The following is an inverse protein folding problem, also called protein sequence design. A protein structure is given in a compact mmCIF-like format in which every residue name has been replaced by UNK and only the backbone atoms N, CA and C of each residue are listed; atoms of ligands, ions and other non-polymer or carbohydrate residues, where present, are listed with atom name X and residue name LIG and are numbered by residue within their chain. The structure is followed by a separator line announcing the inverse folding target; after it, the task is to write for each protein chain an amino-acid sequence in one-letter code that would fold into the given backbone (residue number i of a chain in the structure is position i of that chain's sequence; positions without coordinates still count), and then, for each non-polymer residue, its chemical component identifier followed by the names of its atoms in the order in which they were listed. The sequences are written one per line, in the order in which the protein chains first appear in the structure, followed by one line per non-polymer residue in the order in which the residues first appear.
data_IF_322311489702
#
_entry.id   IF_322311489702
#
_cell.length_a   1.000
_cell.length_b   1.000
_cell.length_c   1.000
_cell.angle_alpha   90.00
_cell.angle_beta   90.00
_cell.angle_gamma   90.00
#
_symmetry.space_group_name_H-M   'P 1'
#
loop_
_entity.id
_entity.type
_entity.pdbx_description
1 polymer ?
#
# COMPACT_ATOMS: atom_id res chain seq x y z
N UNK A 1 -29.09 -11.04 13.15
CA UNK A 1 -27.32 -10.36 12.41
C UNK A 1 -28.24 -9.76 11.35
N UNK A 2 -27.97 -8.76 10.86
CA UNK A 2 -28.49 -8.10 9.43
C UNK A 2 -27.32 -7.51 9.66
N UNK A 3 -26.79 -8.22 7.84
CA UNK A 3 -25.70 -7.29 6.84
C UNK A 3 -26.07 -5.97 6.54
N UNK A 4 -25.53 -5.26 6.52
CA UNK A 4 -25.46 -4.12 5.53
C UNK A 4 -25.80 -3.56 4.30
N UNK A 5 -26.31 -3.56 3.58
CA UNK A 5 -26.39 -3.44 1.82
C UNK A 5 -25.28 -2.92 0.98
N UNK A 6 -23.96 -2.81 1.31
CA UNK A 6 -22.78 -3.05 0.96
C UNK A 6 -21.83 -4.01 -0.15
N UNK A 7 -22.67 -5.11 -0.02
CA UNK A 7 -22.06 -6.37 -0.17
C UNK A 7 -22.69 -7.35 -1.45
N UNK A 8 -22.86 -5.79 -2.73
CA UNK A 8 -23.29 -6.37 -3.80
C UNK A 8 -21.90 -5.56 -4.85
N UNK A 9 -20.66 -6.22 -5.15
CA UNK A 9 -20.18 -5.47 -6.38
C UNK A 9 -19.30 -6.22 -6.58
N UNK A 10 -18.59 -7.10 -7.13
CA UNK A 10 -17.61 -7.33 -7.91
C UNK A 10 -16.32 -7.37 -7.07
N UNK A 11 -15.86 -8.57 -6.79
CA UNK A 11 -14.54 -9.34 -6.45
C UNK A 11 -12.92 -8.03 -6.38
N UNK A 12 -12.81 -7.85 -5.36
CA UNK A 12 -11.51 -8.05 -4.71
C UNK A 12 -11.91 -8.00 -3.16
N UNK A 13 -11.03 -9.28 -2.98
CA UNK A 13 -10.98 -10.07 -1.52
C UNK A 13 -10.08 -9.55 -0.66
N UNK A 14 -10.45 -8.22 -0.61
CA UNK A 14 -9.71 -7.56 0.96
C UNK A 14 -10.42 -6.85 1.84
N UNK A 15 -12.18 -7.67 1.91
CA UNK A 15 -12.94 -7.04 3.01
C UNK A 15 -12.47 -8.19 4.19
N UNK A 16 -13.10 -7.17 5.24
CA UNK A 16 -12.53 -7.62 7.08
C UNK A 16 -10.97 -7.75 7.38
N UNK A 17 -10.41 -5.95 7.34
CA UNK A 17 -9.15 -5.72 8.48
C UNK A 17 -9.26 -4.66 8.64
N UNK A 18 -9.99 -4.70 9.76
CA UNK A 18 -10.22 -3.14 11.15
C UNK A 18 -8.52 -2.21 10.63
N UNK A 19 -8.87 -1.33 11.09
CA UNK A 19 -8.01 -0.24 10.63
C UNK A 19 -6.26 -0.33 11.03
N UNK A 20 -6.04 -0.36 12.24
CA UNK A 20 -4.92 -1.18 12.73
C UNK A 20 -4.37 -2.68 12.22
N UNK A 21 -5.58 -3.09 11.45
CA UNK A 21 -5.39 -4.79 10.65
C UNK A 21 -4.34 -4.67 9.64
N UNK A 22 -4.92 -3.50 8.55
CA UNK A 22 -5.04 -2.90 7.54
C UNK A 22 -3.53 -2.70 7.46
N UNK A 23 -2.98 -2.34 8.24
CA UNK A 23 -1.71 -1.73 7.96
C UNK A 23 -0.20 -3.22 8.71
N UNK A 24 -1.24 -4.12 9.41
CA UNK A 24 0.06 -5.83 9.50
C UNK A 24 0.94 -5.26 8.30
N UNK A 25 0.91 -5.80 7.15
CA UNK A 25 1.51 -6.01 5.73
C UNK A 25 2.60 -5.14 5.96
N UNK A 26 1.73 -4.00 6.04
CA UNK A 26 3.15 -2.39 5.91
C UNK A 26 3.82 -2.42 7.25
N UNK A 27 3.44 -3.14 8.49
CA UNK A 27 4.18 -2.92 9.66
C UNK A 27 4.79 -3.61 9.70
N UNK A 28 4.92 -4.90 9.03
CA UNK A 28 6.06 -6.30 8.98
C UNK A 28 7.63 -5.55 9.25
N UNK A 29 7.85 -4.02 8.78
CA UNK A 29 9.19 -3.68 8.97
C UNK A 29 9.01 -2.43 9.68
N UNK A 30 7.97 -1.69 10.49
CA UNK A 30 7.80 -0.47 10.78
C UNK A 30 8.14 -1.19 12.81
N UNK A 31 8.52 -0.43 13.21
CA UNK A 31 9.12 0.08 14.28
C UNK A 31 8.25 0.45 15.23
N UNK A 32 8.26 0.70 16.81
CA UNK A 32 7.13 1.39 17.35
C UNK A 32 6.91 2.73 17.21
N UNK A 33 7.66 3.59 16.83
CA UNK A 33 7.36 5.06 16.58
C UNK A 33 7.46 5.51 15.41
N UNK A 34 7.45 4.17 14.84
CA UNK A 34 6.46 4.58 13.58
C UNK A 34 5.02 4.06 13.63
N UNK A 35 4.95 3.12 14.13
CA UNK A 35 3.36 2.72 14.31
C UNK A 35 2.67 4.14 15.46
N UNK A 36 3.48 4.86 16.16
CA UNK A 36 2.98 5.29 16.76
C UNK A 36 2.39 6.95 15.88
N UNK A 37 3.31 7.14 14.71
CA UNK A 37 2.96 8.16 13.97
C UNK A 37 1.84 7.70 12.95
N UNK A 38 1.84 6.79 12.91
CA UNK A 38 0.78 6.65 11.89
C UNK A 38 -0.41 6.62 12.31
N UNK A 39 -0.50 6.24 13.85
CA UNK A 39 -2.21 6.53 14.54
C UNK A 39 -2.57 7.74 14.83
N UNK A 40 -1.71 8.82 14.51
CA UNK A 40 -2.09 10.15 14.77
C UNK A 40 -3.10 10.96 13.62
N UNK A 41 -2.56 9.83 12.40
CA UNK A 41 -3.25 10.36 11.16
C UNK A 41 -4.02 9.52 10.53
N UNK A 42 -4.89 8.47 11.27
CA UNK A 42 -5.36 6.96 11.19
C UNK A 42 -6.43 7.68 9.99
N UNK A 43 -7.46 8.41 9.89
CA UNK A 43 -8.61 8.35 9.36
C UNK A 43 -8.20 9.05 7.63
N UNK A 44 -7.29 9.88 7.51
CA UNK A 44 -7.04 10.49 6.24
C UNK A 44 -5.72 9.72 5.82
N UNK A 45 -5.39 8.72 6.64
CA UNK A 45 -4.96 7.34 5.86
C UNK A 45 -5.53 6.36 5.40
N UNK A 46 -6.04 6.14 6.36
CA UNK A 46 -7.18 4.57 5.98
C UNK A 46 -8.03 4.98 4.86
N UNK A 47 -8.63 6.45 4.15
CA UNK A 47 -9.29 6.47 3.49
C UNK A 47 -8.58 6.43 1.67
N UNK A 48 -7.58 7.31 2.51
CA UNK A 48 -5.96 7.25 0.95
C UNK A 48 -6.11 6.07 0.66
N UNK A 49 -5.90 5.12 1.61
CA UNK A 49 -5.32 3.02 1.67
C UNK A 49 -6.35 2.62 0.79
N UNK A 50 -7.37 2.69 1.31
CA UNK A 50 -8.49 2.18 0.80
C UNK A 50 -8.47 2.67 -0.63
N UNK A 51 -8.77 3.97 -0.93
CA UNK A 51 -8.71 4.25 -2.65
C UNK A 51 -7.53 3.80 -3.10
N UNK A 52 -6.45 3.87 -2.83
CA UNK A 52 -4.95 3.51 -3.71
C UNK A 52 -4.61 1.62 -3.79
N UNK A 53 -4.58 1.25 -2.62
CA UNK A 53 -4.06 0.02 -2.36
C UNK A 53 -4.43 -1.15 -3.06
N UNK A 54 -5.66 -1.48 -3.61
CA UNK A 54 -6.28 -2.13 -4.57
C UNK A 54 -5.63 -2.13 -5.85
N UNK A 55 -5.84 -0.10 -6.39
CA UNK A 55 -4.92 0.01 -7.86
C UNK A 55 -3.77 -0.44 -7.62
N UNK A 56 -3.02 -0.30 -7.07
CA UNK A 56 -1.54 0.10 -6.72
C UNK A 56 -1.12 -2.01 -6.57
N UNK A 57 -1.56 -2.45 -5.83
CA UNK A 57 -1.79 -3.81 -5.79
C UNK A 57 -1.75 -4.90 -7.23
N UNK A 58 -2.87 -4.35 -7.50
CA UNK A 58 -3.47 -4.43 -9.28
C UNK A 58 -1.96 -4.44 -10.01
N UNK A 59 -1.44 -3.04 -10.45
CA UNK A 59 -0.48 -2.64 -11.08
C UNK A 59 0.63 -3.48 -10.93
N UNK A 60 1.39 -3.60 -9.19
CA UNK A 60 2.81 -4.15 -9.22
C UNK A 60 2.27 -5.22 -9.55
N UNK A 61 1.13 -6.38 -9.42
CA UNK A 61 1.16 -8.11 -9.72
C UNK A 61 0.82 -8.48 -11.31
N UNK A 62 0.95 -7.30 -12.05
CA UNK A 62 0.78 -6.80 -13.82
C UNK A 62 1.97 -7.10 -14.45
N UNK A 63 2.80 -6.07 -13.37
CA UNK A 63 3.76 -5.73 -13.57
C UNK A 63 5.20 -6.90 -13.17
N UNK A 64 5.25 -7.16 -11.99
CA UNK A 64 6.21 -7.79 -12.22
C UNK A 64 5.99 -9.68 -12.38
N UNK A 65 4.56 -10.02 -12.68
CA UNK A 65 4.19 -11.50 -12.51
C UNK A 65 4.46 -12.40 -11.66
N UNK A 66 5.23 -12.00 -10.45
CA UNK A 66 5.23 -12.93 -9.25
C UNK A 66 4.30 -12.43 -8.05
N UNK A 67 3.53 -13.08 -6.97
CA UNK A 67 2.73 -13.14 -5.97
C UNK A 67 3.52 -12.57 -4.91
N UNK A 68 4.67 -13.06 -4.70
CA UNK A 68 5.64 -13.11 -2.98
C UNK A 68 6.39 -11.93 -3.65
N UNK A 69 6.95 -11.00 -4.74
CA UNK A 69 7.56 -10.04 -5.32
C UNK A 69 6.45 -9.07 -4.97
N UNK A 70 4.91 -8.91 -5.84
CA UNK A 70 4.60 -8.02 -5.70
C UNK A 70 3.89 -7.47 -4.05
N UNK A 71 3.57 -8.66 -3.18
CA UNK A 71 3.84 -8.25 -1.97
C UNK A 71 4.99 -7.74 -1.32
N UNK A 72 5.83 -7.97 -1.53
CA UNK A 72 7.23 -7.62 -1.35
C UNK A 72 7.13 -5.68 -1.67
N UNK A 73 7.19 -5.61 -2.72
CA UNK A 73 7.08 -4.36 -3.28
C UNK A 73 6.46 -3.35 -2.99
N UNK A 74 4.86 -4.08 -2.77
CA UNK A 74 3.90 -3.32 -2.39
C UNK A 74 3.84 -2.74 -0.61
N UNK A 75 4.59 -3.57 0.08
CA UNK A 75 4.68 -3.39 1.64
C UNK A 75 5.95 -2.26 1.70
N UNK A 76 6.92 -2.41 1.06
CA UNK A 76 8.23 -1.64 0.90
C UNK A 76 7.79 -0.34 -0.02
N UNK A 77 6.78 -0.13 -0.86
CA UNK A 77 6.20 0.98 -1.36
C UNK A 77 5.71 1.68 -0.25
N UNK A 78 4.74 1.36 0.56
CA UNK A 78 3.87 2.05 1.40
C UNK A 78 5.00 2.14 2.58
N UNK A 79 5.94 1.50 3.07
CA UNK A 79 7.09 2.19 3.75
C UNK A 79 8.10 3.19 3.80
N UNK A 80 7.95 2.95 2.29
CA UNK A 80 8.54 4.48 1.72
C UNK A 80 8.09 5.64 1.99
N UNK A 81 6.73 5.44 1.83
CA UNK A 81 5.87 5.92 1.69
C UNK A 81 5.57 6.89 3.21
N UNK A 82 5.24 6.15 3.94
CA UNK A 82 5.35 6.56 5.33
C UNK A 82 6.02 6.87 6.21
N UNK A 83 7.59 6.95 5.89
CA UNK A 83 8.76 6.98 6.11
C UNK A 83 9.14 8.69 5.34
N UNK A 84 8.45 8.84 4.30
CA UNK A 84 9.24 10.15 3.52
C UNK A 84 8.63 11.38 4.43
N UNK A 85 9.51 12.24 4.93
CA UNK A 85 8.98 13.30 5.26
C UNK A 85 8.54 14.15 4.15
N UNK A 86 7.08 13.91 3.89
CA UNK A 86 6.29 14.55 3.12
C UNK A 86 5.24 15.94 3.26
N UNK A 87 5.34 17.25 2.27
CA UNK A 87 4.53 18.10 3.28
C UNK A 87 3.04 17.48 2.64
N UNK A 88 2.21 18.08 3.25
CA UNK A 88 0.58 17.84 3.07
C UNK A 88 0.27 17.94 1.60
N UNK A 89 -0.08 16.66 1.67
CA UNK A 89 -0.47 16.61 0.38
C UNK A 89 -2.06 15.61 -0.02
N UNK A 90 -2.48 16.25 -0.99
CA UNK A 90 -4.29 15.67 -1.54
C UNK A 90 -3.92 14.45 -1.68
N UNK A 91 -5.10 13.40 -1.59
CA UNK A 91 -5.08 12.39 -2.18
C UNK A 91 -4.66 12.01 -3.46
N UNK A 92 -4.73 12.46 -4.71
CA UNK A 92 -4.21 12.51 -5.95
C UNK A 92 -2.61 12.58 -5.66
N UNK A 93 -2.24 13.08 -5.39
CA UNK A 93 -0.58 13.95 -4.91
C UNK A 93 -0.37 12.59 -4.34
N UNK A 94 -0.38 11.60 -2.90
CA UNK A 94 0.01 11.14 -2.34
C UNK A 94 0.07 9.33 -3.49
N UNK A 95 -1.41 9.28 -4.12
CA UNK A 95 -1.38 8.47 -5.07
C UNK A 95 -0.63 8.03 -6.33
N UNK A 96 -0.19 9.49 -6.48
CA UNK A 96 0.69 9.63 -7.45
C UNK A 96 2.33 9.06 -7.10
N UNK A 97 2.36 9.55 -5.98
CA UNK A 97 3.69 9.80 -5.00
C UNK A 97 4.19 8.00 -5.37
N UNK A 98 2.86 7.27 -4.57
CA UNK A 98 2.56 6.31 -4.17
C UNK A 98 3.36 5.26 -5.54
N UNK A 99 2.30 5.27 -6.88
CA UNK A 99 2.72 4.92 -8.18
C UNK A 99 4.02 4.75 -8.74
N UNK A 100 4.74 6.34 -8.07
CA UNK A 100 6.21 6.66 -8.67
C UNK A 100 7.04 5.69 -7.57
N UNK A 101 7.10 5.79 -6.67
CA UNK A 101 7.86 4.75 -5.84
C UNK A 101 7.69 3.24 -6.15
N UNK A 102 6.70 2.60 -6.33
CA UNK A 102 6.37 1.17 -6.65
C UNK A 102 7.17 1.09 -8.10
N UNK A 103 6.59 1.85 -9.24
CA UNK A 103 7.38 1.90 -10.43
C UNK A 103 8.79 2.07 -10.27
N UNK A 104 9.77 2.60 -9.38
CA UNK A 104 10.95 2.70 -9.22
C UNK A 104 11.37 2.09 -8.44
N UNK A 105 11.09 0.60 -7.23
CA UNK A 105 11.33 -0.50 -7.39
C UNK A 105 11.45 -1.24 -8.21
N UNK A 106 9.83 -1.69 -8.90
CA UNK A 106 9.99 -2.19 -10.25
C UNK A 106 11.49 -2.29 -11.38
N UNK A 107 11.76 -1.06 -11.33
CA UNK A 107 12.69 -0.84 -12.33
C UNK A 107 14.15 -1.61 -11.43
N UNK A 108 14.43 -0.80 -10.31
CA UNK A 108 15.83 -1.63 -9.62
C UNK A 108 15.74 -3.02 -9.68
N UNK A 109 14.45 -3.57 -9.67
CA UNK A 109 14.50 -4.81 -9.53
C UNK A 109 14.86 -5.58 -11.21
N UNK A 110 14.22 -5.09 -11.84
CA UNK A 110 14.49 -5.70 -13.52
C UNK A 110 16.20 -5.53 -13.80
N UNK A 111 16.41 -4.29 -13.28
CA UNK A 111 18.06 -3.86 -13.16
C UNK A 111 18.67 -4.84 -12.45
N UNK A 112 18.52 -5.15 -11.70
CA UNK A 112 19.17 -5.93 -10.40
C UNK A 112 19.26 -8.08 -11.27
N UNK A 113 18.20 -8.38 -11.93
CA UNK A 113 17.97 -9.32 -12.27
C UNK A 113 18.57 -9.49 -13.87
N UNK A 114 18.75 -8.31 -14.46
CA UNK A 114 19.82 -8.65 -16.03
C UNK A 114 20.73 -8.64 -15.49
N UNK A 115 21.73 -8.23 -14.48
CA UNK A 115 23.00 -8.22 -14.14
C UNK A 115 23.91 -9.21 -13.67
N UNK A 116 22.59 -10.65 -13.36
CA UNK A 116 22.65 -11.97 -12.36
C UNK A 116 22.75 -12.68 -13.43
#
# INVERSE_FOLDING_TARGET
MDMPGWAKGRGNSLMFYEPASLLEPVMRKATADDIARFTRDEQSFSAMYQATAGALMGYIRKACGDVALAEDIFQETFYRFLRADLPEMDQRQAKSYLFRIATSLLVDHWRRERRE
#
